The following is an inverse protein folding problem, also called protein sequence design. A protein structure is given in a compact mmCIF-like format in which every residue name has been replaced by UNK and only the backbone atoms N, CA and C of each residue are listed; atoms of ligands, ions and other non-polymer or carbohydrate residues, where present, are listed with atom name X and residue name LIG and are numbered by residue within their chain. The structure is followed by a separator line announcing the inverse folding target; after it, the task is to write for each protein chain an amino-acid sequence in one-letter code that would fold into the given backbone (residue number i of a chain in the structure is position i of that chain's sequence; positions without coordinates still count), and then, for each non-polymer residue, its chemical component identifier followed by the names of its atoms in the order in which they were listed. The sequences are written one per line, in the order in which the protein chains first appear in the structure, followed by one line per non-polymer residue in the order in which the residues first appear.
data_IF_870476704420
#
_entry.id   IF_870476704420
#
_cell.length_a   1.000
_cell.length_b   1.000
_cell.length_c   1.000
_cell.angle_alpha   90.00
_cell.angle_beta   90.00
_cell.angle_gamma   90.00
#
_symmetry.space_group_name_H-M   'P 1'
#
loop_
_entity.id
_entity.type
_entity.pdbx_description
1 polymer ?
#
# COMPACT_ATOMS: atom_id res chain seq x y z
N UNK A 1 34.46 -10.69 -55.35
CA UNK A 1 34.44 -12.20 -56.33
C UNK A 1 33.31 -12.61 -55.78
N UNK A 2 32.38 -13.59 -56.33
CA UNK A 2 31.48 -14.87 -55.97
C UNK A 2 32.02 -15.81 -56.67
N UNK A 3 31.40 -17.08 -55.87
CA UNK A 3 31.29 -18.37 -55.74
C UNK A 3 31.05 -19.18 -55.08
N UNK A 4 30.13 -19.56 -54.49
CA UNK A 4 29.27 -20.98 -54.59
C UNK A 4 30.26 -22.36 -54.52
N UNK A 5 29.61 -23.34 -53.46
CA UNK A 5 28.81 -24.53 -53.87
C UNK A 5 28.49 -25.10 -52.85
N UNK A 6 27.18 -25.65 -52.58
CA UNK A 6 26.58 -26.53 -51.71
C UNK A 6 26.74 -28.14 -52.81
N UNK A 7 26.25 -29.04 -51.76
CA UNK A 7 25.23 -29.67 -51.25
C UNK A 7 24.85 -30.78 -50.42
N UNK A 8 23.91 -31.08 -49.70
CA UNK A 8 23.55 -32.27 -49.33
C UNK A 8 24.17 -33.35 -48.04
N UNK A 9 23.34 -33.87 -47.05
CA UNK A 9 22.00 -34.03 -47.21
C UNK A 9 21.76 -34.89 -45.68
N UNK A 10 20.25 -34.70 -44.72
CA UNK A 10 19.51 -35.79 -43.86
C UNK A 10 20.28 -36.79 -42.56
N UNK A 11 19.66 -35.90 -41.41
CA UNK A 11 19.11 -36.59 -40.38
C UNK A 11 18.94 -38.07 -39.58
N UNK A 12 18.88 -38.73 -38.40
CA UNK A 12 18.50 -37.72 -37.10
C UNK A 12 18.81 -38.82 -36.07
N UNK A 13 18.41 -38.45 -34.89
CA UNK A 13 18.51 -38.81 -33.51
C UNK A 13 18.16 -40.13 -32.72
N UNK A 14 18.46 -40.96 -31.84
CA UNK A 14 18.63 -41.90 -31.14
C UNK A 14 18.45 -41.28 -29.57
N UNK A 15 18.34 -41.93 -28.23
CA UNK A 15 17.53 -43.52 -27.97
C UNK A 15 16.30 -43.56 -27.33
N UNK A 16 15.50 -44.28 -27.91
CA UNK A 16 14.72 -45.27 -26.94
C UNK A 16 15.45 -46.72 -26.47
N UNK A 17 15.13 -46.94 -25.51
CA UNK A 17 16.03 -48.01 -24.81
C UNK A 17 15.37 -48.47 -23.72
N UNK A 18 14.47 -50.12 -23.01
CA UNK A 18 14.65 -50.80 -22.19
C UNK A 18 13.12 -50.76 -21.43
N UNK A 19 12.47 -52.01 -21.63
CA UNK A 19 10.60 -52.44 -21.41
C UNK A 19 11.28 -53.33 -20.05
N UNK A 20 10.61 -53.51 -18.82
CA UNK A 20 10.43 -54.34 -17.95
C UNK A 20 10.85 -55.34 -16.90
N UNK A 21 10.81 -55.91 -15.68
CA UNK A 21 9.26 -56.31 -15.32
C UNK A 21 9.91 -56.68 -13.78
N UNK A 22 8.90 -56.63 -13.14
CA UNK A 22 8.38 -57.87 -11.54
C UNK A 22 7.39 -57.10 -10.91
N UNK A 23 6.31 -57.68 -11.14
CA UNK A 23 5.05 -57.93 -10.16
C UNK A 23 4.62 -57.84 -8.69
N UNK A 24 3.72 -57.35 -8.18
CA UNK A 24 2.75 -57.50 -7.34
C UNK A 24 2.80 -57.15 -6.04
N UNK A 25 1.50 -56.42 -6.20
CA UNK A 25 0.27 -56.82 -4.46
C UNK A 25 -0.48 -56.05 -4.95
N UNK A 26 -2.04 -56.16 -4.46
CA UNK A 26 -2.83 -55.56 -4.06
C UNK A 26 -4.47 -54.79 -4.78
N UNK A 27 -4.64 -55.81 -5.88
CA UNK A 27 -6.01 -55.14 -6.47
C UNK A 27 -7.05 -56.27 -5.63
N UNK A 28 -8.02 -55.60 -5.23
CA UNK A 28 -9.47 -55.90 -4.16
C UNK A 28 -9.70 -54.79 -2.89
N UNK A 29 -9.78 -53.58 -3.13
CA UNK A 29 -10.08 -52.43 -2.41
C UNK A 29 -11.11 -51.20 -2.96
N UNK A 30 -11.25 -50.99 -4.44
CA UNK A 30 -11.50 -49.92 -4.85
C UNK A 30 -12.69 -50.34 -6.15
N UNK A 31 -13.69 -49.99 -5.72
CA UNK A 31 -14.72 -50.60 -6.55
C UNK A 31 -16.08 -50.38 -5.95
N UNK A 32 -16.46 -49.43 -5.02
CA UNK A 32 -17.45 -49.55 -4.25
C UNK A 32 -18.28 -48.00 -3.76
N UNK A 33 -17.35 -46.72 -4.12
CA UNK A 33 -17.66 -45.75 -4.50
C UNK A 33 -18.25 -44.91 -5.65
N UNK A 34 -17.54 -45.64 -6.65
CA UNK A 34 -17.87 -44.96 -8.04
C UNK A 34 -19.26 -45.33 -8.70
N UNK A 35 -19.94 -45.84 -7.72
CA UNK A 35 -21.26 -46.23 -8.33
C UNK A 35 -22.73 -45.75 -7.59
N UNK A 36 -22.78 -44.74 -7.06
CA UNK A 36 -23.86 -44.39 -5.80
C UNK A 36 -23.78 -42.51 -6.81
N UNK A 37 -22.92 -42.30 -7.44
CA UNK A 37 -22.72 -40.55 -7.83
C UNK A 37 -23.46 -40.30 -9.24
N UNK A 38 -23.53 -41.52 -10.06
CA UNK A 38 -24.24 -41.88 -11.34
C UNK A 38 -25.97 -42.08 -11.26
N UNK A 39 -26.64 -41.69 -10.21
CA UNK A 39 -27.62 -42.29 -10.01
C UNK A 39 -28.87 -40.84 -9.42
N UNK A 40 -27.96 -39.59 -9.74
CA UNK A 40 -28.63 -38.67 -9.14
C UNK A 40 -28.71 -37.63 -10.61
N UNK A 41 -28.79 -38.11 -11.65
CA UNK A 41 -28.59 -37.29 -12.89
C UNK A 41 -29.96 -37.42 -13.53
N UNK A 42 -30.84 -38.58 -12.97
CA UNK A 42 -31.82 -38.86 -13.68
C UNK A 42 -32.92 -38.28 -13.05
N UNK A 43 -33.37 -37.07 -13.01
CA UNK A 43 -34.50 -36.11 -12.93
C UNK A 43 -33.76 -34.61 -13.65
N UNK A 44 -33.58 -34.71 -15.15
CA UNK A 44 -33.96 -33.86 -15.65
C UNK A 44 -34.68 -34.00 -16.72
N UNK A 45 -36.31 -34.02 -16.56
CA UNK A 45 -37.42 -34.16 -17.52
C UNK A 45 -38.63 -34.24 -16.94
N UNK A 46 -38.93 -32.88 -16.56
CA UNK A 46 -40.72 -32.88 -16.51
C UNK A 46 -40.78 -30.86 -16.85
N UNK A 47 -40.44 -30.28 -17.82
CA UNK A 47 -41.76 -30.19 -19.02
C UNK A 47 -42.33 -28.67 -18.09
N UNK A 48 -41.59 -27.65 -18.94
CA UNK A 48 -41.88 -26.40 -19.76
C UNK A 48 -43.55 -26.91 -20.78
N UNK A 49 -44.85 -26.18 -20.53
CA UNK A 49 -45.84 -26.21 -21.15
C UNK A 49 -46.84 -24.60 -20.68
N UNK A 50 -47.13 -23.82 -21.19
CA UNK A 50 -47.71 -22.77 -21.51
C UNK A 50 -48.71 -22.36 -20.48
N UNK A 51 -48.49 -20.81 -21.18
CA UNK A 51 -49.95 -19.71 -21.07
C UNK A 51 -51.05 -19.53 -20.60
N UNK A 52 -51.22 -18.19 -20.61
CA UNK A 52 -52.91 -18.18 -20.17
C UNK A 52 -52.87 -17.67 -19.04
N UNK A 53 -53.64 -16.71 -18.46
CA UNK A 53 -54.58 -15.48 -18.46
C UNK A 53 -54.57 -14.15 -17.49
N UNK A 54 -54.11 -13.42 -17.80
CA UNK A 54 -54.81 -11.72 -17.18
C UNK A 54 -55.60 -11.88 -16.13
N UNK A 55 -55.30 -11.45 -15.27
CA UNK A 55 -56.22 -10.55 -13.84
C UNK A 55 -55.45 -9.02 -13.72
N UNK A 56 -56.27 -8.06 -13.74
CA UNK A 56 -55.77 -6.73 -13.62
C UNK A 56 -56.29 -6.23 -12.45
N UNK A 57 -55.56 -5.70 -11.50
CA UNK A 57 -55.56 -4.62 -10.48
C UNK A 57 -55.83 -5.07 -9.14
N UNK A 58 -55.86 -4.29 -7.97
CA UNK A 58 -54.64 -3.66 -7.46
C UNK A 58 -54.42 -3.83 -6.08
N UNK A 59 -53.57 -3.63 -5.32
CA UNK A 59 -53.06 -2.61 -3.86
C UNK A 59 -52.19 -3.45 -3.47
N UNK A 60 -50.96 -3.02 -3.21
CA UNK A 60 -49.86 -3.29 -2.52
C UNK A 60 -49.36 -1.53 -2.04
N UNK A 61 -49.79 -1.05 -0.97
CA UNK A 61 -49.02 -0.05 -0.54
C UNK A 61 -47.52 -0.19 -0.26
N UNK A 62 -46.64 0.61 -1.22
CA UNK A 62 -45.22 0.59 -1.32
C UNK A 62 -44.68 1.38 -0.59
N UNK A 63 -44.75 1.19 0.50
CA UNK A 63 -43.76 2.16 1.62
C UNK A 63 -42.36 2.21 0.40
N UNK A 64 -42.21 3.30 0.29
CA UNK A 64 -40.67 3.58 -0.17
C UNK A 64 -39.70 4.17 1.37
N UNK A 65 -39.61 2.65 1.88
CA UNK A 65 -38.34 2.60 2.84
C UNK A 65 -37.26 3.53 2.24
N UNK A 66 -36.83 4.73 2.63
CA UNK A 66 -35.46 5.18 1.68
C UNK A 66 -34.40 4.17 2.81
N UNK A 67 -34.02 3.59 1.73
CA UNK A 67 -32.51 3.00 2.25
C UNK A 67 -31.19 3.84 2.16
N UNK A 68 -31.24 4.68 3.21
CA UNK A 68 -30.55 5.33 3.19
C UNK A 68 -29.23 4.78 2.95
N UNK A 69 -28.19 5.12 2.06
CA UNK A 69 -26.73 4.08 2.31
C UNK A 69 -25.66 4.10 3.38
N UNK A 70 -25.34 2.86 3.57
CA UNK A 70 -24.63 3.49 5.16
C UNK A 70 -23.79 4.15 5.08
N UNK A 71 -23.79 5.56 6.08
CA UNK A 71 -22.77 6.17 5.95
C UNK A 71 -21.50 6.03 6.72
N UNK A 72 -20.45 5.79 5.49
CA UNK A 72 -19.38 5.28 5.63
C UNK A 72 -18.66 5.76 7.46
N UNK A 73 -18.74 4.49 8.42
CA UNK A 73 -18.27 4.62 9.17
C UNK A 73 -17.11 5.50 9.39
N UNK A 74 -16.89 6.95 10.09
CA UNK A 74 -15.53 7.42 10.03
C UNK A 74 -15.17 6.99 11.21
N UNK A 75 -14.20 6.15 10.97
CA UNK A 75 -13.36 5.42 12.41
C UNK A 75 -13.55 6.22 13.21
N UNK A 76 -13.42 6.13 14.43
CA UNK A 76 -13.28 7.14 15.72
C UNK A 76 -12.05 7.70 15.84
N UNK A 77 -11.30 6.67 15.65
CA UNK A 77 -9.76 7.08 15.70
C UNK A 77 -8.96 8.19 14.88
N UNK A 78 -9.31 8.03 13.69
CA UNK A 78 -9.09 8.71 12.83
C UNK A 78 -9.52 10.41 13.09
N UNK A 79 -7.89 10.91 12.88
CA UNK A 79 -7.65 12.63 13.55
C UNK A 79 -7.62 13.39 12.41
N UNK A 80 -7.26 12.54 11.00
CA UNK A 80 -7.05 13.64 9.89
C UNK A 80 -6.84 12.47 8.83
N UNK A 81 -7.19 12.87 7.61
CA UNK A 81 -7.03 12.14 6.15
C UNK A 81 -7.13 12.76 5.20
N UNK A 82 -6.40 12.98 4.47
CA UNK A 82 -6.28 13.56 3.01
C UNK A 82 -6.11 12.41 1.71
N UNK A 83 -6.61 12.71 0.78
CA UNK A 83 -5.97 11.62 -0.40
C UNK A 83 -5.91 12.55 -1.88
N UNK A 84 -6.34 13.92 -1.68
CA UNK A 84 -6.23 14.82 -2.67
C UNK A 84 -7.21 14.43 -3.95
N UNK A 85 -8.01 13.80 -4.09
CA UNK A 85 -8.30 13.48 -5.44
C UNK A 85 -9.59 14.42 -6.01
N UNK A 86 -10.28 15.10 -4.89
CA UNK A 86 -11.05 15.94 -4.70
C UNK A 86 -10.68 17.83 -4.36
N UNK A 87 -9.14 17.44 -4.48
CA UNK A 87 -8.75 18.88 -4.71
C UNK A 87 -7.67 19.41 -5.72
N UNK A 88 -8.04 20.70 -5.86
CA UNK A 88 -7.38 21.51 -7.27
C UNK A 88 -5.98 22.26 -6.39
N UNK A 89 -6.20 22.96 -5.54
CA UNK A 89 -4.91 23.13 -4.64
C UNK A 89 -5.25 22.81 -3.19
N UNK A 90 -3.96 23.14 -3.19
CA UNK A 90 -3.74 22.46 -1.25
C UNK A 90 -4.63 23.02 -0.33
N UNK A 91 -5.12 22.17 0.54
CA UNK A 91 -6.19 22.69 1.52
C UNK A 91 -5.72 23.49 2.50
N UNK A 92 -6.43 24.43 2.82
CA UNK A 92 -6.07 25.20 4.04
C UNK A 92 -5.65 24.50 5.10
N UNK A 93 -5.99 23.28 5.68
CA UNK A 93 -5.72 22.57 6.78
C UNK A 93 -4.46 22.33 6.87
N UNK A 94 -3.64 22.16 5.48
CA UNK A 94 -1.89 22.04 5.66
C UNK A 94 -1.60 23.37 5.70
N UNK A 95 0.01 23.30 6.48
CA UNK A 95 0.62 24.61 6.31
C UNK A 95 1.77 24.40 5.81
N UNK A 96 2.54 25.18 4.74
CA UNK A 96 3.61 24.68 3.84
C UNK A 96 5.10 24.86 4.96
N UNK A 97 5.81 24.27 4.81
CA UNK A 97 6.91 24.24 4.88
C UNK A 97 8.35 24.65 4.00
N UNK A 98 8.59 25.46 4.30
CA UNK A 98 9.88 25.74 2.80
C UNK A 98 9.63 25.76 1.70
N UNK A 99 7.86 26.59 1.27
CA UNK A 99 7.44 26.24 -0.10
C UNK A 99 6.76 25.84 -1.02
N UNK A 100 6.02 25.92 -2.05
CA UNK A 100 5.46 24.93 -3.37
C UNK A 100 5.13 23.92 -2.51
N UNK A 101 4.32 23.36 -1.77
CA UNK A 101 3.77 22.10 -1.86
C UNK A 101 2.46 22.09 -2.73
N UNK A 102 1.91 21.32 -3.99
CA UNK A 102 0.89 22.07 -4.55
C UNK A 102 0.29 20.69 -4.99
N UNK A 103 -1.07 21.08 -5.23
CA UNK A 103 -1.90 19.37 -5.65
C UNK A 103 -1.72 19.72 -7.40
N UNK A 104 -1.47 18.59 -7.68
CA UNK A 104 -1.42 18.47 -8.89
C UNK A 104 -2.07 17.10 -9.95
N UNK A 105 -2.81 17.14 -10.77
CA UNK A 105 -3.04 16.07 -11.57
C UNK A 105 -2.13 14.92 -12.55
N UNK A 106 -2.03 13.87 -12.22
CA UNK A 106 -1.28 13.06 -12.93
C UNK A 106 -1.68 12.17 -13.38
N UNK A 107 -1.22 11.00 -13.71
CA UNK A 107 -1.29 9.20 -14.47
C UNK A 107 -1.78 8.63 -12.51
N UNK A 108 -2.99 8.12 -12.66
CA UNK A 108 -3.52 7.64 -11.28
C UNK A 108 -4.03 8.60 -9.90
N UNK A 109 -3.81 10.06 -10.71
CA UNK A 109 -5.26 10.51 -10.22
C UNK A 109 -4.50 11.95 -10.10
N UNK A 110 -4.92 12.60 -8.56
CA UNK A 110 -4.11 14.07 -7.60
C UNK A 110 -3.86 13.27 -6.82
N UNK A 111 -2.95 14.18 -6.26
CA UNK A 111 -1.30 14.20 -5.22
C UNK A 111 -1.11 15.92 -4.95
N UNK A 112 -0.02 15.04 -3.62
CA UNK A 112 0.82 16.43 -3.27
C UNK A 112 1.67 16.51 -3.88
N UNK A 113 2.68 17.21 -4.67
CA UNK A 113 3.69 17.29 -5.37
C UNK A 113 4.65 17.99 -4.23
N UNK A 114 5.69 17.36 -3.51
CA UNK A 114 6.85 18.41 -3.40
C UNK A 114 7.88 18.80 -4.25
N UNK A 115 8.16 20.41 -4.38
CA UNK A 115 9.50 21.28 -5.95
C UNK A 115 10.51 19.94 -5.86
N UNK A 116 11.14 20.00 -6.72
CA UNK A 116 12.56 19.65 -7.19
C UNK A 116 13.02 21.03 -7.13
N UNK A 117 12.65 22.26 -6.89
CA UNK A 117 13.45 23.25 -7.15
C UNK A 117 12.64 24.33 -6.21
N UNK A 118 14.09 25.19 -4.89
CA UNK A 118 14.95 24.88 -4.71
C UNK A 118 15.06 23.46 -4.57
N UNK A 119 16.83 22.97 -4.26
CA UNK A 119 17.00 21.85 -3.68
C UNK A 119 17.34 21.96 -2.30
N UNK A 120 16.33 22.07 -1.62
CA UNK A 120 16.34 21.72 -0.04
C UNK A 120 14.38 21.01 0.66
N UNK A 121 14.85 20.62 1.46
CA UNK A 121 13.91 19.82 2.22
C UNK A 121 12.61 20.82 2.41
N UNK A 122 11.25 20.41 1.53
CA UNK A 122 10.41 20.53 1.38
C UNK A 122 9.22 19.65 2.56
N UNK A 123 7.94 20.36 3.34
CA UNK A 123 6.89 19.81 3.92
C UNK A 123 5.95 20.60 3.98
N UNK A 124 4.73 20.02 4.43
CA UNK A 124 3.90 20.04 4.72
C UNK A 124 3.16 19.54 6.02
N UNK A 125 2.58 20.35 7.53
CA UNK A 125 1.97 20.02 8.35
C UNK A 125 1.02 20.06 8.21
N UNK A 126 0.51 19.20 9.31
CA UNK A 126 -1.60 18.74 9.36
C UNK A 126 -1.43 18.16 9.93
N UNK A 127 -3.21 18.14 10.86
CA UNK A 127 -3.67 17.78 12.10
C UNK A 127 -3.36 18.27 13.25
N UNK A 128 -4.14 18.25 14.48
CA UNK A 128 -4.15 18.97 15.33
C UNK A 128 -2.48 18.38 16.18
N UNK A 129 -2.21 19.37 16.96
CA UNK A 129 -0.88 19.23 17.87
C UNK A 129 -0.98 17.90 18.30
N UNK A 130 -0.30 16.81 18.82
CA UNK A 130 -0.34 16.08 19.73
C UNK A 130 1.22 15.83 20.27
N UNK A 131 0.96 15.76 21.56
CA UNK A 131 2.61 14.83 22.41
C UNK A 131 2.60 13.66 21.83
N UNK A 132 1.70 12.62 22.27
CA UNK A 132 2.09 10.90 21.57
C UNK A 132 0.39 10.93 21.72
N UNK A 133 0.34 9.19 21.69
CA UNK A 133 -0.77 8.47 21.62
C UNK A 133 -1.43 8.91 20.30
N UNK A 134 -0.65 9.14 18.82
CA UNK A 134 -0.78 9.11 17.31
C UNK A 134 0.35 8.57 16.48
N UNK A 135 -0.76 7.88 15.69
CA UNK A 135 0.16 7.28 14.42
C UNK A 135 0.21 8.47 13.20
N UNK A 136 0.76 8.55 12.42
CA UNK A 136 0.78 9.06 11.27
C UNK A 136 1.03 8.10 9.88
N UNK A 137 0.90 8.64 8.85
CA UNK A 137 1.03 7.62 7.54
C UNK A 137 1.02 8.14 6.12
N UNK A 138 1.49 8.44 4.91
CA UNK A 138 1.53 8.62 3.85
C UNK A 138 2.16 7.57 3.05
N UNK A 139 1.83 7.78 1.64
CA UNK A 139 2.90 6.99 0.12
C UNK A 139 3.13 8.74 -0.05
N UNK A 140 4.92 7.53 -0.58
CA UNK A 140 5.50 8.56 -1.12
C UNK A 140 5.99 7.94 -2.84
N UNK A 141 5.94 8.50 -3.93
CA UNK A 141 6.62 8.07 -5.05
C UNK A 141 7.28 9.19 -5.62
N UNK A 142 8.81 8.66 -5.60
CA UNK A 142 10.07 9.79 -5.82
C UNK A 142 9.68 9.29 -7.85
N UNK A 143 10.11 10.78 -8.53
CA UNK A 143 10.04 10.19 -9.95
C UNK A 143 10.75 9.10 -10.49
N UNK A 144 10.06 8.79 -11.69
CA UNK A 144 11.09 7.18 -12.31
C UNK A 144 12.60 7.54 -12.77
N UNK A 145 13.01 6.49 -12.21
CA UNK A 145 14.61 6.49 -12.61
C UNK A 145 16.00 7.08 -12.11
N UNK A 146 17.00 6.33 -12.44
CA UNK A 146 18.70 6.27 -11.51
C UNK A 146 19.16 7.27 -10.69
N UNK A 147 18.74 8.08 -11.56
CA UNK A 147 19.31 9.56 -10.96
C UNK A 147 18.33 10.39 -9.63
N UNK A 148 16.89 10.06 -9.98
CA UNK A 148 15.49 10.71 -9.26
C UNK A 148 15.52 9.68 -8.06
N UNK A 149 17.13 10.26 -6.92
CA UNK A 149 16.56 10.13 -5.71
C UNK A 149 16.00 10.99 -5.14
N UNK A 150 15.21 10.51 -4.19
CA UNK A 150 14.57 11.95 -2.90
C UNK A 150 14.93 10.76 -1.70
N UNK A 151 14.88 12.06 -0.63
CA UNK A 151 14.86 11.11 0.52
C UNK A 151 13.73 11.65 1.07
N UNK A 152 12.41 10.91 1.70
CA UNK A 152 10.96 11.51 2.15
C UNK A 152 10.12 10.76 3.81
N UNK A 153 9.86 11.36 4.22
CA UNK A 153 9.76 11.48 5.73
C UNK A 153 7.99 11.01 5.96
N UNK A 154 7.81 10.53 6.93
CA UNK A 154 6.47 11.11 8.24
C UNK A 154 7.15 11.51 9.31
N UNK A 155 6.48 12.47 10.18
CA UNK A 155 7.15 13.07 11.08
C UNK A 155 5.99 13.77 12.24
N UNK A 156 6.16 13.46 13.25
CA UNK A 156 5.13 13.88 14.81
C UNK A 156 6.10 14.57 15.46
N UNK A 157 5.28 15.54 16.60
CA UNK A 157 5.65 16.30 17.30
C UNK A 157 6.58 17.46 16.90
N UNK A 158 5.98 18.01 15.22
CA UNK A 158 6.30 19.15 14.77
C UNK A 158 7.37 19.07 13.90
N UNK A 159 8.37 19.97 14.03
CA UNK A 159 9.22 20.77 12.53
C UNK A 159 10.23 19.84 13.75
N UNK A 160 10.93 19.48 14.97
CA UNK A 160 12.06 19.54 15.67
C UNK A 160 11.70 18.05 16.31
N UNK A 161 10.22 17.59 15.87
CA UNK A 161 10.26 16.22 16.35
C UNK A 161 10.53 14.77 16.24
N UNK A 162 9.81 13.69 16.15
CA UNK A 162 10.49 12.20 15.51
C UNK A 162 10.10 12.01 13.89
N UNK A 163 11.05 11.67 12.88
CA UNK A 163 11.20 11.76 11.49
C UNK A 163 11.08 10.22 11.17
N UNK A 164 10.41 9.25 10.41
CA UNK A 164 11.35 8.51 9.85
C UNK A 164 11.18 8.40 8.57
N UNK A 165 12.16 8.29 7.93
CA UNK A 165 12.88 8.84 6.75
C UNK A 165 13.31 7.93 6.21
N UNK A 166 13.25 7.59 4.77
CA UNK A 166 13.82 6.59 3.94
C UNK A 166 14.83 7.57 3.20
N UNK A 167 16.39 6.60 3.26
CA UNK A 167 17.37 7.79 2.45
C UNK A 167 17.92 6.86 1.89
N UNK A 168 17.88 6.75 -0.08
CA UNK A 168 17.73 6.36 -0.66
C UNK A 168 19.73 6.37 -0.82
N UNK A 169 20.47 7.15 -0.37
CA UNK A 169 22.00 6.78 -0.75
C UNK A 169 22.08 6.55 0.24
N UNK A 170 21.85 6.33 1.66
CA UNK A 170 22.41 5.24 2.45
C UNK A 170 21.73 3.82 2.36
N UNK A 171 20.47 3.54 1.75
CA UNK A 171 20.04 2.41 1.29
C UNK A 171 18.87 1.89 2.87
N UNK A 172 18.57 3.47 4.08
CA UNK A 172 18.24 2.73 5.05
C UNK A 172 16.91 3.63 5.34
N UNK A 173 16.25 2.93 6.29
CA UNK A 173 15.15 3.53 6.92
C UNK A 173 15.69 3.78 8.28
N UNK A 174 15.76 5.25 8.61
CA UNK A 174 16.09 6.32 9.25
C UNK A 174 14.93 6.89 10.06
N UNK A 175 15.20 6.67 11.68
CA UNK A 175 14.29 7.04 12.68
C UNK A 175 15.35 8.52 13.03
N UNK A 176 14.82 9.32 12.82
CA UNK A 176 15.27 10.89 13.31
C UNK A 176 14.77 11.39 14.52
N UNK A 177 15.53 12.20 15.70
CA UNK A 177 14.34 13.41 16.77
C UNK A 177 15.29 14.20 16.04
N UNK A 178 15.14 15.32 15.93
CA UNK A 178 15.65 16.82 15.34
C UNK A 178 16.27 16.28 13.71
N UNK A 179 17.42 16.43 14.12
CA UNK A 179 18.62 16.43 13.05
C UNK A 179 19.20 14.87 13.15
N UNK A 180 19.23 14.29 14.11
CA UNK A 180 20.14 13.33 14.42
C UNK A 180 19.51 11.95 14.20
N UNK A 181 20.38 10.95 13.24
CA UNK A 181 19.38 9.87 13.53
C UNK A 181 19.48 8.51 14.90
N UNK A 182 18.68 8.19 15.38
CA UNK A 182 18.51 7.74 16.56
C UNK A 182 18.51 6.40 16.70
N UNK A 183 18.46 5.70 15.27
CA UNK A 183 18.09 4.27 15.01
C UNK A 183 17.98 4.03 13.52
N UNK A 184 18.25 3.17 12.96
CA UNK A 184 18.29 2.72 11.45
C UNK A 184 18.28 1.33 10.79
N UNK A 185 17.43 0.66 10.06
CA UNK A 185 17.42 -0.35 9.15
C UNK A 185 17.63 -0.36 8.04
N UNK A 186 17.81 -1.16 7.19
CA UNK A 186 18.25 -1.64 5.77
C UNK A 186 16.89 -1.63 5.19
N UNK A 187 17.29 -0.52 3.87
CA UNK A 187 15.36 0.10 3.72
C UNK A 187 16.34 0.34 1.72
N UNK A 188 15.23 -0.10 1.01
CA UNK A 188 15.40 0.73 0.12
C UNK A 188 14.12 0.30 -0.72
N UNK A 189 13.68 1.47 -0.99
CA UNK A 189 12.54 2.29 -2.39
C UNK A 189 12.71 2.06 -3.54
N UNK A 190 11.49 0.87 -3.97
CA UNK A 190 11.80 0.93 -5.67
C UNK A 190 11.64 2.69 -6.46
N UNK A 191 12.46 3.03 -7.02
CA UNK A 191 12.36 4.01 -7.98
C UNK A 191 11.22 3.91 -8.86
N UNK A 192 9.74 5.09 -9.16
CA UNK A 192 8.80 5.18 -9.50
C UNK A 192 7.32 4.56 -9.23
N UNK A 193 7.67 3.43 -8.07
CA UNK A 193 6.91 2.78 -7.15
C UNK A 193 6.38 4.03 -5.87
N UNK A 194 5.31 3.54 -5.25
CA UNK A 194 4.41 4.30 -3.80
C UNK A 194 5.36 3.18 -2.98
N UNK A 195 6.08 4.27 -1.91
CA UNK A 195 6.67 3.68 -0.88
C UNK A 195 5.74 3.90 0.14
N UNK A 196 4.86 3.16 0.92
CA UNK A 196 4.31 3.31 2.14
C UNK A 196 5.19 3.93 3.48
N UNK A 197 4.74 4.65 4.17
CA UNK A 197 5.68 4.88 5.30
C UNK A 197 5.13 5.05 6.37
N UNK A 198 5.36 4.49 7.75
CA UNK A 198 3.98 4.57 9.18
C UNK A 198 5.22 4.75 10.35
N UNK A 199 4.44 5.63 11.01
CA UNK A 199 5.51 5.87 12.51
C UNK A 199 4.05 6.07 13.61
N UNK A 200 4.44 5.65 14.51
CA UNK A 200 3.53 6.01 15.82
C UNK A 200 4.40 6.25 17.30
N UNK A 201 3.69 7.20 18.08
CA UNK A 201 4.32 7.38 19.25
C UNK A 201 3.18 6.95 20.34
N UNK A 202 3.59 6.20 21.33
CA UNK A 202 2.59 5.32 22.44
C UNK A 202 3.59 6.21 23.49
N UNK A 203 2.90 6.33 24.64
CA UNK A 203 3.79 6.84 25.83
C UNK A 203 3.87 4.92 26.90
N UNK A 204 4.62 5.20 27.61
CA UNK A 204 5.29 3.95 28.31
C UNK A 204 5.13 3.95 29.64
N UNK A 205 4.74 3.14 30.61
CA UNK A 205 4.93 3.33 31.83
C UNK A 205 6.75 3.89 32.29
N UNK A 206 6.70 4.71 33.16
CA UNK A 206 8.27 5.15 33.65
C UNK A 206 8.29 6.15 32.90
N UNK A 207 7.64 7.27 32.44
CA UNK A 207 8.09 8.48 31.48
C UNK A 207 8.71 7.80 30.33
N UNK A 208 8.25 6.64 29.11
CA UNK A 208 9.06 6.45 28.33
C UNK A 208 8.38 6.56 27.54
N UNK A 209 8.60 6.88 25.94
CA UNK A 209 8.12 6.67 24.73
C UNK A 209 8.71 5.54 23.58
N UNK A 210 7.56 4.77 23.38
CA UNK A 210 7.62 3.81 22.40
C UNK A 210 7.42 4.50 20.65
N UNK A 211 8.63 4.50 20.06
CA UNK A 211 8.53 4.78 18.65
C UNK A 211 8.73 3.96 17.79
N UNK A 212 7.33 3.81 16.77
CA UNK A 212 7.73 2.76 16.18
C UNK A 212 7.68 3.29 14.25
N UNK A 213 8.44 2.82 13.76
CA UNK A 213 8.44 2.96 11.78
C UNK A 213 8.48 1.57 11.29
N UNK A 214 7.79 1.78 10.33
CA UNK A 214 7.77 0.69 9.18
C UNK A 214 7.48 1.38 8.03
N UNK A 215 8.32 0.74 6.59
CA UNK A 215 8.22 1.35 5.63
C UNK A 215 7.76 -0.07 4.70
N UNK A 216 7.51 -0.41 3.19
CA UNK A 216 7.16 -0.76 2.66
C UNK A 216 6.74 -0.20 0.98
N UNK A 217 7.17 -0.73 0.05
CA UNK A 217 7.02 -0.44 -1.82
C UNK A 217 5.10 -0.82 -1.41
N UNK A 218 4.74 -0.73 -2.54
CA UNK A 218 3.36 -0.89 -3.21
C UNK A 218 2.95 -2.19 -3.34
N UNK A 219 4.55 -3.08 -4.13
CA UNK A 219 4.49 -4.54 -4.64
C UNK A 219 4.55 -5.44 -3.33
N UNK A 220 4.81 -5.13 -1.98
CA UNK A 220 4.78 -5.98 -1.07
C UNK A 220 3.59 -5.33 0.07
N UNK A 221 3.34 -6.41 0.85
CA UNK A 221 2.57 -6.43 1.64
C UNK A 221 3.10 -5.61 2.85
N UNK A 222 1.93 -4.84 3.72
CA UNK A 222 2.31 -3.95 4.92
C UNK A 222 2.82 -4.88 5.77
N UNK A 223 4.14 -4.68 6.46
CA UNK A 223 4.49 -5.26 7.97
C UNK A 223 3.92 -5.61 8.62
N UNK A 224 3.00 -6.79 9.42
CA UNK A 224 2.84 -7.39 10.70
C UNK A 224 3.33 -6.58 11.49
N UNK A 225 4.50 -6.82 11.73
CA UNK A 225 5.56 -5.79 12.63
C UNK A 225 6.10 -4.58 12.32
N UNK A 226 6.61 -3.95 13.71
CA UNK A 226 6.97 -2.89 14.00
C UNK A 226 9.08 -3.24 12.95
N UNK A 227 9.27 -2.40 11.72
CA UNK A 227 10.70 -2.84 11.48
C UNK A 227 11.84 -2.23 11.89
N UNK A 228 11.32 -1.12 12.63
CA UNK A 228 12.27 -0.10 13.85
C UNK A 228 11.37 0.84 14.84
N UNK A 229 12.42 0.00 15.99
CA UNK A 229 11.81 0.23 17.49
C UNK A 229 12.85 1.01 18.17
N UNK A 230 12.28 2.19 18.68
CA UNK A 230 12.95 2.80 19.89
C UNK A 230 12.10 3.09 21.31
N UNK A 231 13.27 3.33 21.89
CA UNK A 231 12.63 4.18 23.34
C UNK A 231 12.93 5.15 23.81
N UNK A 232 12.10 6.39 23.91
CA UNK A 232 13.33 7.26 24.10
C UNK A 232 12.66 7.40 25.89
N UNK A 233 13.56 8.62 26.66
CA UNK A 233 12.93 8.92 27.77
C UNK A 233 13.08 10.51 28.16
N UNK A 234 13.26 11.24 26.61
CA UNK A 234 12.81 12.35 26.79
C UNK A 234 11.77 13.15 26.02
N UNK A 235 10.45 13.58 27.12
CA UNK A 235 9.70 14.09 26.77
C UNK A 235 9.04 14.57 24.96
N UNK A 236 8.35 14.14 24.55
CA UNK A 236 7.96 14.66 22.86
C UNK A 236 7.50 15.67 23.27
N UNK A 237 7.71 16.59 22.20
CA UNK A 237 7.36 18.06 22.12
C UNK A 237 5.54 18.00 21.71
N UNK A 238 4.22 19.16 21.94
CA UNK A 238 3.53 19.03 21.28
C UNK A 238 3.71 19.87 19.90
N UNK A 239 3.34 18.79 18.69
CA UNK A 239 3.50 19.34 17.40
C UNK A 239 2.58 18.65 17.00
N UNK A 240 2.40 19.09 15.66
CA UNK A 240 1.49 18.55 14.19
C UNK A 240 2.33 17.44 13.74
N UNK A 241 0.96 16.46 13.22
CA UNK A 241 2.19 15.91 12.16
C UNK A 241 2.42 16.12 10.62
N UNK A 242 3.21 15.53 10.03
CA UNK A 242 4.22 16.21 8.77
C UNK A 242 4.53 15.46 8.02
N UNK A 243 4.86 15.50 6.34
CA UNK A 243 5.16 15.52 5.57
C UNK A 243 6.75 15.60 5.11
N UNK A 244 7.69 15.05 4.50
CA UNK A 244 8.65 15.92 4.30
C UNK A 244 9.28 15.37 2.61
N UNK A 245 10.19 15.97 2.20
CA UNK A 245 10.92 15.40 1.22
C UNK A 245 12.25 16.33 -0.15
N UNK A 246 13.00 15.94 -0.18
CA UNK A 246 14.14 16.53 -0.81
C UNK A 246 14.65 15.70 -1.68
N UNK A 247 13.96 16.52 -2.82
CA UNK A 247 14.24 16.16 -4.17
C UNK A 247 15.81 16.12 -5.21
N UNK A 248 16.45 14.91 -4.49
CA UNK A 248 18.37 14.94 -4.99
C UNK A 248 18.42 14.95 -6.21
N UNK A 249 17.36 14.18 -7.04
CA UNK A 249 17.56 13.91 -8.11
C UNK A 249 16.41 14.66 -9.44
N UNK A 250 16.40 15.84 -9.51
CA UNK A 250 15.55 16.72 -10.00
C UNK A 250 14.56 16.40 -10.54
N UNK A 251 13.57 15.17 -10.58
CA UNK A 251 11.91 15.34 -10.20
C UNK A 251 11.44 15.61 -8.96
N UNK A 252 10.19 15.95 -9.23
CA UNK A 252 9.08 16.47 -8.25
C UNK A 252 8.93 15.02 -7.36
N UNK A 253 8.63 15.51 -6.45
CA UNK A 253 8.30 13.82 -5.17
C UNK A 253 6.54 14.21 -5.10
N UNK A 254 6.16 12.92 -5.47
CA UNK A 254 4.70 12.82 -4.85
C UNK A 254 4.36 12.24 -3.67
N UNK A 255 3.17 13.06 -3.03
CA UNK A 255 2.75 12.35 -1.55
C UNK A 255 1.39 12.16 -1.55
N UNK A 256 0.90 11.00 -1.00
CA UNK A 256 -0.77 10.74 -0.83
C UNK A 256 -0.79 9.75 0.06
N UNK A 257 -2.25 10.29 0.25
CA UNK A 257 -2.76 9.20 1.50
C UNK A 257 -2.44 9.42 2.73
N UNK A 258 -2.51 10.56 2.94
CA UNK A 258 -2.11 11.45 4.47
C UNK A 258 -3.13 11.34 5.41
N UNK A 259 -2.41 10.64 6.37
CA UNK A 259 -3.52 9.91 7.36
C UNK A 259 -3.03 9.94 8.85
N UNK A 260 -3.70 10.67 9.99
CA UNK A 260 -3.24 10.23 11.56
C UNK A 260 -4.71 10.20 12.22
N UNK A 261 -4.10 9.29 12.88
CA UNK A 261 -4.92 8.39 13.98
C UNK A 261 -3.90 8.52 15.17
N UNK A 262 -5.53 8.63 16.51
CA UNK A 262 -5.31 8.39 17.88
C UNK A 262 -5.33 6.48 17.69
N UNK A 263 -3.91 6.58 18.91
CA UNK A 263 -4.11 5.24 19.39
C UNK A 263 -4.89 4.67 20.40
N UNK A 264 -5.75 4.18 20.33
CA UNK A 264 -6.49 3.90 21.78
C UNK A 264 -5.27 3.18 22.71
N UNK A 265 -4.81 3.72 23.96
CA UNK A 265 -4.58 3.94 24.88
C UNK A 265 -4.04 2.24 25.13
#
# INVERSE_FOLDING_TARGET
MKRHTLPFILTPNLPLGVTAQAKNNGTLARNLTDFVVAAVEHVKKTTDVTRKVVFILPLLLAGAACVTPPTPAVDASTLFRESFDQRQTLPATFTPVNGMATVVTAEGGRHLELPATPKLEHGVLFGPAMAEGVRVGARFRATAGEQAKATFAVGLSGLSGYRLRVNPDRQQLELCRDTAVVQKVPFQSVPGQWTHLRLQLRPLPGLKWAVQGKAWDESQKEPTAWTLEWTDTAKPELGQAGVWGTPLGGGPLAVDDIRLWLIEP
#
